data_IF_172078197666
#
_entry.id   IF_172078197666
#
_cell.length_a   1.000
_cell.length_b   1.000
_cell.length_c   1.000
_cell.angle_alpha   90.00
_cell.angle_beta   90.00
_cell.angle_gamma   90.00
#
_symmetry.space_group_name_H-M   'P 1'
#
loop_
_entity.id
_entity.type
_entity.pdbx_description
1 polymer ?
#
# COMPACT_ATOMS: atom_id res chain seq x y z
N UNK A 1 6.82 -2.08 -2.61
CA UNK A 1 5.60 -2.68 -2.80
C UNK A 1 4.73 -2.48 -4.39
N UNK A 2 4.49 -3.74 -4.96
CA UNK A 2 3.83 -3.64 -6.12
C UNK A 2 2.42 -3.94 -6.44
N UNK A 3 1.39 -3.14 -6.50
CA UNK A 3 0.19 -3.16 -5.95
C UNK A 3 -0.46 -3.80 -7.63
N UNK A 4 -1.10 -5.13 -7.25
CA UNK A 4 -2.02 -5.13 -8.68
C UNK A 4 -3.64 -5.75 -7.88
N UNK A 5 -4.43 -4.49 -9.03
CA UNK A 5 -5.63 -4.84 -8.33
C UNK A 5 -6.44 -5.37 -9.96
N UNK A 6 -7.12 -6.58 -9.84
CA UNK A 6 -8.34 -7.13 -10.72
C UNK A 6 -9.02 -6.50 -10.52
N UNK A 7 -9.72 -5.64 -11.31
CA UNK A 7 -11.26 -4.98 -11.32
C UNK A 7 -12.43 -6.15 -11.13
N UNK A 8 -12.20 -7.67 -11.06
CA UNK A 8 -13.66 -8.24 -10.75
C UNK A 8 -13.71 -9.02 -9.84
N UNK A 9 -11.92 -8.90 -8.65
CA UNK A 9 -11.91 -9.85 -7.62
C UNK A 9 -12.16 -8.78 -6.66
N UNK A 10 -12.71 -8.78 -5.58
CA UNK A 10 -13.34 -7.76 -4.83
C UNK A 10 -12.30 -8.25 -3.42
N UNK A 11 -10.86 -8.93 -3.75
CA UNK A 11 -10.12 -9.10 -2.72
C UNK A 11 -8.55 -8.86 -3.01
N UNK A 12 -8.28 -7.63 -2.45
CA UNK A 12 -6.92 -7.07 -2.51
C UNK A 12 -5.95 -8.08 -1.64
N UNK A 13 -4.39 -8.20 -2.43
CA UNK A 13 -3.81 -9.01 -1.96
C UNK A 13 -2.47 -8.45 -1.30
N UNK A 14 -2.54 -7.78 -0.26
CA UNK A 14 -1.32 -6.86 0.33
C UNK A 14 0.17 -7.73 0.99
N UNK A 15 1.21 -7.44 0.14
CA UNK A 15 2.74 -8.27 0.41
C UNK A 15 3.44 -7.50 0.73
N UNK A 16 4.29 -7.35 1.91
CA UNK A 16 5.24 -7.31 2.73
C UNK A 16 6.17 -8.14 2.65
N UNK A 17 7.49 -7.65 2.33
CA UNK A 17 8.73 -8.29 2.39
C UNK A 17 9.74 -7.79 4.04
N UNK A 18 10.18 -8.67 4.61
CA UNK A 18 10.93 -7.96 5.41
C UNK A 18 12.63 -8.45 5.35
N UNK A 19 13.00 -7.64 4.64
CA UNK A 19 14.71 -8.15 4.16
C UNK A 19 15.70 -8.57 5.55
N UNK A 20 15.56 -7.57 6.35
CA UNK A 20 16.22 -7.84 7.68
C UNK A 20 15.40 -8.97 8.29
N UNK A 21 14.79 -8.96 8.25
CA UNK A 21 14.07 -10.36 9.13
C UNK A 21 14.28 -11.67 7.90
N UNK A 22 15.83 -12.36 7.53
CA UNK A 22 15.76 -13.00 7.17
C UNK A 22 14.83 -13.29 5.41
N UNK A 23 14.48 -12.38 4.59
CA UNK A 23 13.64 -11.85 3.49
C UNK A 23 12.41 -12.47 4.24
N UNK A 24 11.69 -12.66 5.25
CA UNK A 24 10.46 -13.15 5.02
C UNK A 24 9.62 -12.35 4.46
N UNK A 25 8.75 -13.43 3.95
CA UNK A 25 7.15 -12.86 3.41
C UNK A 25 5.95 -12.94 4.54
N UNK A 26 5.51 -11.85 4.12
CA UNK A 26 3.94 -12.03 4.90
C UNK A 26 2.72 -11.31 3.93
N UNK A 27 1.52 -11.62 3.81
CA UNK A 27 0.46 -11.22 3.43
C UNK A 27 -0.98 -11.33 4.00
N UNK A 28 -1.53 -10.15 3.63
CA UNK A 28 -2.38 -9.71 4.77
C UNK A 28 -3.85 -9.66 3.31
N UNK A 29 -4.87 -10.05 3.40
CA UNK A 29 -5.88 -10.10 2.32
C UNK A 29 -7.30 -9.62 2.90
N UNK A 30 -7.90 -9.03 1.77
CA UNK A 30 -9.44 -8.78 1.80
C UNK A 30 -9.83 -7.75 1.23
N UNK A 31 -11.27 -7.34 1.14
CA UNK A 31 -11.88 -6.32 0.22
C UNK A 31 -11.57 -4.55 0.82
N UNK A 32 -12.04 -4.04 -0.39
CA UNK A 32 -11.57 -2.57 -0.22
C UNK A 32 -12.03 -1.82 1.05
N UNK A 33 -13.06 -2.51 1.20
CA UNK A 33 -14.12 -2.16 2.22
C UNK A 33 -13.45 -2.65 4.00
N UNK A 34 -12.44 -3.29 3.38
CA UNK A 34 -11.96 -3.59 4.92
C UNK A 34 -11.29 -2.49 5.36
N UNK A 35 -11.36 -2.02 6.74
CA UNK A 35 -10.80 -1.18 7.14
C UNK A 35 -9.21 -1.45 7.31
N UNK A 36 -8.76 -2.58 7.61
CA UNK A 36 -7.06 -2.73 7.97
C UNK A 36 -6.28 -2.92 6.51
N UNK A 37 -7.26 -3.45 5.30
CA UNK A 37 -6.53 -3.36 3.56
C UNK A 37 -6.81 -2.28 3.32
N UNK A 38 -8.06 -0.97 3.49
CA UNK A 38 -7.88 0.30 3.00
C UNK A 38 -6.59 1.11 3.60
N UNK A 39 -6.34 0.89 4.66
CA UNK A 39 -5.37 1.44 5.54
C UNK A 39 -3.99 1.00 4.93
N UNK A 40 -3.73 -0.55 4.22
CA UNK A 40 -2.65 -0.76 3.54
C UNK A 40 -2.36 -0.52 2.32
N UNK A 41 -3.90 0.29 1.28
CA UNK A 41 -3.67 1.09 0.45
C UNK A 41 -3.57 1.65 0.59
N UNK A 42 -3.70 2.61 1.37
CA UNK A 42 -3.22 4.20 1.87
C UNK A 42 -1.60 4.12 2.22
N UNK A 43 -1.24 3.12 2.94
CA UNK A 43 0.34 3.75 3.11
C UNK A 43 0.75 2.89 1.75
N UNK A 44 0.38 2.12 0.79
CA UNK A 44 1.57 1.89 -0.44
C UNK A 44 1.09 3.07 -1.50
N UNK A 45 -0.39 3.75 -1.62
CA UNK A 45 -0.47 4.71 -2.79
C UNK A 45 -0.29 5.95 -2.36
N UNK A 46 -0.06 6.38 -0.97
CA UNK A 46 0.51 8.13 -0.93
C UNK A 46 1.58 7.58 -0.35
N UNK A 47 2.29 6.67 -0.09
CA UNK A 47 4.00 6.49 0.52
C UNK A 47 3.91 7.37 1.83
N UNK A 48 4.13 6.90 2.51
CA UNK A 48 4.71 7.56 3.98
C UNK A 48 4.27 8.94 4.05
N UNK A 49 4.26 9.85 4.89
CA UNK A 49 3.64 10.92 5.19
C UNK A 49 4.85 11.78 4.94
N UNK A 50 5.95 11.71 4.75
CA UNK A 50 7.03 12.37 4.33
C UNK A 50 7.07 12.58 2.81
N UNK A 51 6.93 11.18 1.94
CA UNK A 51 6.46 10.90 0.39
C UNK A 51 5.24 11.86 0.25
N UNK A 52 4.07 12.02 0.89
CA UNK A 52 2.98 12.72 0.49
C UNK A 52 3.78 14.30 0.65
N UNK A 53 4.45 15.02 1.67
CA UNK A 53 5.10 16.08 1.55
C UNK A 53 5.73 16.15 0.14
N UNK A 54 6.42 15.58 -0.19
CA UNK A 54 7.87 15.57 -1.72
C UNK A 54 7.07 15.56 -2.54
N UNK A 55 5.80 15.14 -2.73
CA UNK A 55 5.06 14.97 -4.26
C UNK A 55 4.18 16.28 -4.04
N UNK A 56 3.44 16.66 -2.82
CA UNK A 56 2.93 18.09 -2.69
C UNK A 56 3.94 19.52 -2.96
N UNK A 57 5.19 19.07 -2.64
CA UNK A 57 6.05 20.08 -3.11
C UNK A 57 6.57 19.71 -4.38
N UNK A 58 6.68 18.46 -5.47
CA UNK A 58 7.22 18.26 -6.26
C UNK A 58 5.95 18.74 -7.64
N UNK A 59 4.72 18.58 -7.25
CA UNK A 59 3.44 18.81 -7.96
C UNK A 59 2.89 20.55 -7.87
N UNK A 60 3.63 21.17 -6.87
CA UNK A 60 3.02 22.78 -6.81
C UNK A 60 1.64 22.49 -6.22
N UNK A 61 1.39 21.30 -5.89
CA UNK A 61 -0.50 21.32 -5.69
C UNK A 61 -0.77 22.19 -4.03
N UNK A 62 -1.15 23.15 -3.78
CA UNK A 62 -1.53 23.51 -2.65
C UNK A 62 -3.10 23.40 -1.81
#
# INVERSE_FOLDING_TARGET
PNLAVGADAEEIVYVKLDKPNNYKFSYETGSIENPKINARLLEVLEGSQPAFVKRRLKYGIS
#
